data_IF_644361952164
#
_entry.id   IF_644361952164
#
_cell.length_a   1.000
_cell.length_b   1.000
_cell.length_c   1.000
_cell.angle_alpha   90.00
_cell.angle_beta   90.00
_cell.angle_gamma   90.00
#
_symmetry.space_group_name_H-M   'P 1'
#
loop_
_entity.id
_entity.type
_entity.pdbx_description
1 polymer ?
#
# COMPACT_ATOMS: atom_id res chain seq x y z
N UNK A 1 -7.49 4.49 16.27
CA UNK A 1 -5.79 4.20 16.21
C UNK A 1 -5.64 2.61 16.65
N UNK A 2 -4.62 2.13 15.27
CA UNK A 2 -4.26 0.48 15.74
C UNK A 2 -2.92 1.04 16.35
N UNK A 3 -2.94 -1.05 17.29
CA UNK A 3 -2.23 -1.38 17.63
C UNK A 3 -0.57 -1.55 17.37
N UNK A 4 -0.05 -2.10 17.69
CA UNK A 4 1.79 -2.04 16.76
C UNK A 4 1.28 -3.14 16.47
N UNK A 5 0.96 -4.35 17.10
CA UNK A 5 0.39 -5.36 16.86
C UNK A 5 -0.42 -5.46 15.52
N UNK A 6 -1.76 -5.13 15.42
CA UNK A 6 -2.51 -4.72 14.12
C UNK A 6 -1.80 -4.44 12.85
N UNK A 7 -0.92 -2.91 13.12
CA UNK A 7 -0.27 -2.66 12.06
C UNK A 7 0.94 -3.78 11.34
N UNK A 8 1.58 -4.63 12.57
CA UNK A 8 2.55 -5.39 12.17
C UNK A 8 2.17 -6.60 11.17
N UNK A 9 1.03 -7.12 11.78
CA UNK A 9 0.25 -8.17 11.18
C UNK A 9 -0.35 -7.92 9.53
N UNK A 10 -0.55 -6.30 9.79
CA UNK A 10 -1.17 -5.55 7.84
C UNK A 10 0.50 -5.41 7.10
N UNK A 11 2.00 -5.13 7.84
CA UNK A 11 2.96 -4.96 7.46
C UNK A 11 3.64 -6.68 6.60
N UNK A 12 3.00 -7.48 7.37
CA UNK A 12 3.27 -8.70 6.91
C UNK A 12 2.53 -9.45 5.77
N UNK A 13 1.63 -8.82 5.88
CA UNK A 13 0.63 -8.75 4.82
C UNK A 13 1.16 -8.57 3.06
N UNK A 14 1.62 -7.55 3.45
CA UNK A 14 1.57 -6.57 2.02
C UNK A 14 3.18 -7.33 1.84
N UNK A 15 4.11 -7.16 2.92
CA UNK A 15 5.40 -8.30 2.48
C UNK A 15 5.61 -9.30 1.59
N UNK A 16 4.55 -9.98 2.51
CA UNK A 16 4.24 -11.74 1.46
C UNK A 16 3.85 -11.61 0.31
N UNK A 17 3.64 -10.04 -0.16
CA UNK A 17 2.93 -10.07 -2.11
C UNK A 17 1.71 -10.01 -1.78
N UNK A 18 0.86 -10.21 -0.65
CA UNK A 18 -0.68 -10.46 -1.49
C UNK A 18 -0.86 -8.58 -0.60
N UNK A 19 -0.51 -7.86 -1.83
CA UNK A 19 -0.88 -6.23 -1.71
C UNK A 19 -2.88 -6.34 -2.00
N UNK A 20 -3.55 -7.00 -2.40
CA UNK A 20 -4.87 -7.29 -2.93
C UNK A 20 -5.50 -7.87 -1.25
N UNK A 21 -5.27 -8.84 -1.34
CA UNK A 21 -5.47 -9.10 0.31
C UNK A 21 -5.14 -8.06 1.75
N UNK A 22 -4.37 -7.46 1.70
CA UNK A 22 -4.01 -6.74 2.41
C UNK A 22 -4.92 -5.61 2.58
N UNK A 23 -5.43 -5.00 1.24
CA UNK A 23 -6.77 -3.75 1.47
C UNK A 23 -8.27 -4.81 1.96
N UNK A 24 -7.77 -5.86 1.55
CA UNK A 24 -9.48 -6.40 1.73
C UNK A 24 -9.62 -6.58 3.26
N UNK A 25 -8.91 -6.89 3.66
CA UNK A 25 -8.58 -7.36 5.33
C UNK A 25 -8.53 -6.12 5.97
N UNK A 26 -7.62 -5.20 5.67
CA UNK A 26 -7.00 -3.76 6.64
C UNK A 26 -7.77 -2.58 6.17
N UNK A 27 -9.03 -2.41 5.34
CA UNK A 27 -9.13 -1.16 5.12
C UNK A 27 -10.69 -1.11 4.67
N UNK A 28 -11.22 -0.38 5.68
CA UNK A 28 -12.69 0.43 5.14
C UNK A 28 -13.22 -0.44 3.98
N UNK A 29 -14.83 -0.14 4.08
CA UNK A 29 -15.38 -0.12 2.53
C UNK A 29 -15.34 1.28 2.23
N UNK A 30 -15.42 2.03 2.41
CA UNK A 30 -15.21 3.65 2.25
C UNK A 30 -13.83 4.28 1.88
N UNK A 31 -12.89 3.36 2.31
CA UNK A 31 -11.44 3.90 2.20
C UNK A 31 -11.12 4.78 0.67
N UNK A 32 -9.97 5.16 0.68
CA UNK A 32 -9.57 5.65 -0.57
C UNK A 32 -7.99 5.26 -0.60
N UNK A 33 -7.27 5.74 -1.57
CA UNK A 33 -5.93 5.79 -1.87
C UNK A 33 -5.56 6.69 -2.99
N UNK A 34 -4.36 7.44 -2.61
CA UNK A 34 -4.15 8.98 -3.18
C UNK A 34 -2.54 8.51 -3.76
N UNK A 35 -2.19 8.82 -4.95
CA UNK A 35 -0.74 8.70 -5.77
C UNK A 35 -0.18 10.42 -5.66
N UNK A 36 0.62 10.57 -4.76
CA UNK A 36 1.23 12.05 -4.80
C UNK A 36 -0.10 13.08 -4.55
N UNK A 37 -0.11 14.07 -5.78
CA UNK A 37 -1.25 15.10 -5.52
C UNK A 37 -2.65 14.87 -6.34
N UNK A 38 -2.70 13.06 -7.26
CA UNK A 38 -3.31 12.56 -8.33
C UNK A 38 -4.54 12.54 -7.31
N UNK A 39 -5.77 12.70 -8.24
CA UNK A 39 -7.22 12.67 -7.51
C UNK A 39 -7.16 10.80 -7.21
N UNK A 40 -7.96 11.12 -5.95
CA UNK A 40 -7.62 9.75 -5.19
C UNK A 40 -8.49 8.51 -5.81
N UNK A 41 -8.71 7.45 -5.59
CA UNK A 41 -9.62 6.15 -5.86
C UNK A 41 -10.18 5.89 -4.29
N UNK A 42 -11.90 6.12 -4.68
CA UNK A 42 -12.70 5.61 -3.49
C UNK A 42 -13.25 4.01 -3.35
N UNK A 43 -12.93 3.50 -2.29
CA UNK A 43 -13.80 2.70 -2.26
C UNK A 43 -13.05 1.05 -2.12
N UNK A 44 -12.84 0.09 -1.64
CA UNK A 44 -12.53 -0.83 -0.92
C UNK A 44 -12.60 -2.05 -2.37
N UNK A 45 -13.38 -2.19 -2.92
CA UNK A 45 -13.38 -2.19 -3.99
C UNK A 45 -13.28 -2.03 -5.48
N UNK A 46 -13.01 -1.02 -5.41
CA UNK A 46 -12.14 -0.53 -6.35
C UNK A 46 -10.88 -0.66 -6.15
N UNK A 47 -10.08 0.02 -5.19
CA UNK A 47 -8.65 -0.40 -4.82
C UNK A 47 -8.35 -1.62 -5.08
N UNK A 48 -9.19 -2.45 -4.52
CA UNK A 48 -8.63 -4.18 -4.63
C UNK A 48 -8.54 -4.79 -6.13
N UNK A 49 -9.58 -3.99 -6.60
CA UNK A 49 -9.87 -4.90 -8.17
C UNK A 49 -8.28 -3.97 -9.10
N UNK A 50 -8.17 -2.51 -8.45
CA UNK A 50 -6.67 -2.12 -9.28
C UNK A 50 -5.80 -2.45 -8.95
N UNK A 51 -5.37 -3.32 -7.72
CA UNK A 51 -3.99 -3.58 -6.97
C UNK A 51 -4.01 -5.57 -7.91
N UNK A 52 -5.21 -5.39 -8.04
CA UNK A 52 -5.03 -7.22 -8.86
C UNK A 52 -4.66 -6.78 -10.09
N UNK A 53 -4.94 -5.99 -11.06
CA UNK A 53 -4.35 -5.36 -11.94
C UNK A 53 -3.46 -4.81 -12.03
N UNK A 54 -2.32 -4.72 -11.14
CA UNK A 54 -1.13 -4.17 -11.28
C UNK A 54 -0.33 -5.57 -11.06
N UNK A 55 -0.49 -6.10 -9.68
CA UNK A 55 -0.11 -7.44 -9.76
C UNK A 55 -0.61 -8.24 -10.79
N UNK A 56 -1.16 -8.36 -11.86
CA UNK A 56 -1.57 -9.65 -12.86
C UNK A 56 -0.23 -9.43 -13.97
N UNK A 57 0.35 -8.02 -13.56
CA UNK A 57 1.25 -7.87 -14.73
C UNK A 57 2.87 -7.99 -14.18
N UNK A 58 3.11 -8.47 -13.26
CA UNK A 58 4.07 -8.86 -12.71
C UNK A 58 4.05 -9.91 -12.64
N UNK A 59 5.35 -10.75 -13.00
CA UNK A 59 6.08 -11.93 -12.70
C UNK A 59 6.83 -11.96 -11.10
N UNK A 60 6.85 -11.03 -10.03
CA UNK A 60 7.53 -11.15 -9.26
C UNK A 60 7.21 -9.95 -8.51
N UNK A 61 6.62 -10.19 -7.31
CA UNK A 61 6.90 -8.76 -6.31
C UNK A 61 7.38 -8.91 -5.34
N UNK A 62 8.61 -7.79 -4.21
CA UNK A 62 9.51 -7.81 -3.52
C UNK A 62 8.69 -6.76 -2.64
N UNK A 63 8.67 -6.59 -1.21
CA UNK A 63 8.07 -5.55 -1.13
C UNK A 63 8.56 -5.76 0.84
N UNK A 64 9.17 -4.56 1.40
CA UNK A 64 9.83 -4.63 2.38
C UNK A 64 9.16 -3.19 3.08
N UNK A 65 9.13 -3.32 4.28
CA UNK A 65 8.61 -2.18 5.31
C UNK A 65 9.96 -1.82 6.21
N UNK A 66 10.67 -0.53 5.57
CA UNK A 66 11.93 -0.24 6.16
C UNK A 66 11.39 0.13 7.60
N UNK A 67 10.62 1.13 7.97
CA UNK A 67 10.66 1.73 8.94
C UNK A 67 8.82 2.40 8.99
N UNK A 68 8.28 2.84 10.62
CA UNK A 68 6.98 2.75 10.42
C UNK A 68 7.09 3.68 11.70
N UNK A 69 6.16 4.43 12.10
CA UNK A 69 5.74 5.42 13.09
C UNK A 69 3.75 5.29 13.08
N UNK A 70 3.65 5.33 14.42
CA UNK A 70 2.74 5.46 14.69
C UNK A 70 2.49 6.40 15.94
N UNK A 71 1.34 7.48 15.32
CA UNK A 71 1.05 8.44 16.36
C UNK A 71 -0.89 9.16 16.02
N UNK A 72 -1.35 8.41 17.33
CA UNK A 72 -2.73 8.32 17.43
C UNK A 72 -3.52 7.42 16.02
N UNK A 73 -4.28 8.04 15.61
CA UNK A 73 -5.06 7.32 14.39
C UNK A 73 -3.96 7.41 12.92
N UNK A 74 -2.35 8.34 13.14
CA UNK A 74 -2.36 8.42 12.13
C UNK A 74 -0.84 7.30 11.66
N UNK A 75 -0.56 6.87 11.06
CA UNK A 75 0.76 5.57 10.65
C UNK A 75 1.57 6.13 9.41
N UNK A 76 2.73 6.25 9.56
CA UNK A 76 3.54 6.59 8.17
C UNK A 76 4.89 5.01 7.95
N UNK A 77 4.67 4.64 6.67
CA UNK A 77 5.28 4.04 7.06
C UNK A 77 6.60 3.88 5.50
N UNK A 78 7.47 3.03 5.66
CA UNK A 78 8.55 3.45 4.71
C UNK A 78 8.43 2.12 4.09
N UNK A 79 8.31 2.14 2.64
CA UNK A 79 8.34 0.97 1.57
C UNK A 79 8.93 1.06 0.99
N UNK A 80 10.10 -0.44 0.78
CA UNK A 80 10.59 -0.39 -0.58
C UNK A 80 9.91 -1.39 -1.63
N UNK A 81 9.03 -1.31 -2.95
CA UNK A 81 8.82 -2.30 -3.31
C UNK A 81 9.79 -2.21 -4.48
N UNK A 82 9.68 -3.90 -5.35
CA UNK A 82 10.28 -4.44 -6.41
C UNK A 82 9.12 -5.02 -7.33
N UNK A 83 9.04 -4.78 -8.48
CA UNK A 83 8.11 -5.09 -8.93
C UNK A 83 8.65 -5.36 -10.15
N UNK A 84 8.65 -6.82 -10.73
CA UNK A 84 9.25 -7.29 -11.81
C UNK A 84 8.21 -7.91 -12.89
N UNK A 85 8.05 -6.87 -14.28
CA UNK A 85 7.08 -7.12 -15.05
C UNK A 85 6.90 -8.44 -15.83
N UNK A 86 6.23 -8.32 -17.06
CA UNK A 86 6.50 -10.16 -17.48
C UNK A 86 7.92 -9.99 -18.45
N UNK A 87 8.17 -9.02 -18.71
CA UNK A 87 9.25 -8.18 -19.82
C UNK A 87 10.62 -8.73 -18.99
N UNK A 88 10.64 -8.66 -17.48
CA UNK A 88 11.91 -9.11 -16.35
C UNK A 88 12.39 -7.91 -15.84
N UNK A 89 11.46 -6.75 -16.96
CA UNK A 89 12.40 -5.37 -16.07
C UNK A 89 11.62 -4.98 -14.33
N UNK A 90 12.90 -4.46 -13.62
CA UNK A 90 12.37 -4.02 -12.18
C UNK A 90 12.11 -3.18 -12.03
N UNK A 91 10.74 -2.16 -11.67
CA UNK A 91 10.31 -1.29 -11.45
C UNK A 91 10.70 -0.87 -9.75
N UNK A 92 11.86 -0.11 -9.44
CA UNK A 92 12.09 -0.08 -8.01
C UNK A 92 11.01 1.20 -7.23
N UNK A 93 10.15 1.05 -5.93
CA UNK A 93 9.76 2.19 -5.37
C UNK A 93 9.96 2.82 -4.19
N UNK A 94 10.55 3.04 -4.36
CA UNK A 94 10.72 3.76 -2.86
C UNK A 94 9.75 5.20 -2.19
N UNK A 95 8.98 4.85 -1.71
CA UNK A 95 7.95 5.31 -1.04
C UNK A 95 7.43 5.98 0.69
N UNK A 96 6.45 6.58 0.91
CA UNK A 96 6.19 6.86 2.26
C UNK A 96 4.46 6.93 2.07
N UNK A 97 4.15 6.21 2.91
CA UNK A 97 2.60 5.67 3.10
C UNK A 97 2.62 6.70 4.17
N UNK A 98 0.98 7.53 3.75
CA UNK A 98 0.38 8.62 5.53
C UNK A 98 -0.73 7.53 5.54
N UNK A 99 -0.97 6.90 6.17
CA UNK A 99 -2.30 6.54 6.86
C UNK A 99 -3.03 6.99 7.68
N UNK A 100 -4.61 7.39 7.68
CA UNK A 100 -5.30 7.50 9.14
C UNK A 100 -6.19 6.45 8.98
N UNK A 101 -6.21 5.66 10.19
CA UNK A 101 -6.98 4.65 10.79
C UNK A 101 -8.19 5.15 11.27
N UNK A 102 -9.19 4.19 11.20
CA UNK A 102 -10.27 4.12 11.89
C UNK A 102 -10.31 2.58 12.64
N UNK A 103 -10.51 3.09 13.81
CA UNK A 103 -9.92 1.41 14.71
C UNK A 103 -8.74 0.94 14.18
N UNK A 104 -9.57 -0.43 14.33
CA UNK A 104 -8.63 -1.88 13.42
C UNK A 104 -7.81 -1.48 11.52
N UNK A 105 -8.92 -0.39 10.89
CA UNK A 105 -8.48 -0.55 9.68
C UNK A 105 -8.25 1.24 9.03
N UNK A 106 -7.60 0.72 7.81
CA UNK A 106 -7.31 2.38 6.83
C UNK A 106 -8.41 2.69 6.48
N UNK A 107 -8.04 4.14 6.69
CA UNK A 107 -9.72 4.85 6.10
C UNK A 107 -9.30 5.14 4.89
N UNK A 108 -8.22 6.00 5.03
CA UNK A 108 -7.28 7.07 3.99
C UNK A 108 -5.59 6.92 3.91
N UNK A 109 -5.20 7.00 2.81
CA UNK A 109 -3.86 6.52 2.59
C UNK A 109 -3.41 7.13 1.40
N UNK A 110 -1.90 7.88 1.66
CA UNK A 110 -1.82 8.66 0.26
C UNK A 110 -0.17 8.39 0.39
N UNK A 111 -0.09 8.29 -0.80
CA UNK A 111 1.60 7.53 -1.09
C UNK A 111 2.32 8.76 -1.63
N UNK A 112 3.34 9.26 -1.29
CA UNK A 112 4.47 9.98 -1.57
C UNK A 112 5.90 9.05 -1.98
N UNK A 113 5.89 9.40 -3.26
CA UNK A 113 7.23 8.89 -4.13
C UNK A 113 7.57 9.87 -5.51
N UNK A 114 8.88 9.53 -6.09
CA UNK A 114 9.55 10.77 -6.96
C UNK A 114 8.37 10.15 -8.11
N UNK A 115 7.71 11.30 -8.35
CA UNK A 115 6.71 11.22 -10.06
C UNK A 115 7.25 11.11 -10.86
N UNK A 116 8.15 11.40 -11.29
CA UNK A 116 9.98 10.92 -12.04
C UNK A 116 9.73 9.16 -12.63
N UNK A 117 9.57 8.95 -11.43
CA UNK A 117 9.59 7.12 -11.68
C UNK A 117 8.27 6.49 -11.13
N UNK A 118 7.40 6.55 -12.45
CA UNK A 118 6.33 6.48 -12.02
C UNK A 118 5.98 4.56 -11.58
N UNK A 119 4.66 4.17 -10.77
CA UNK A 119 4.40 2.79 -10.91
C UNK A 119 4.30 1.78 -12.05
N UNK A 120 4.58 0.54 -11.94
CA UNK A 120 4.45 -0.17 -13.09
C UNK A 120 3.21 -0.36 -13.19
#
# INVERSE_FOLDING_TARGET
MPSRERLNEFIAVVESGDHAGAIERYYTDDSSMQENAAAPRVGRDLLVAHERGVLARMSHVYSKAISSVVEGDNVAVHWIFELTDKSGKVHRIDEVSLQEWRGDRIFRERFFYDPSRPKA
#
